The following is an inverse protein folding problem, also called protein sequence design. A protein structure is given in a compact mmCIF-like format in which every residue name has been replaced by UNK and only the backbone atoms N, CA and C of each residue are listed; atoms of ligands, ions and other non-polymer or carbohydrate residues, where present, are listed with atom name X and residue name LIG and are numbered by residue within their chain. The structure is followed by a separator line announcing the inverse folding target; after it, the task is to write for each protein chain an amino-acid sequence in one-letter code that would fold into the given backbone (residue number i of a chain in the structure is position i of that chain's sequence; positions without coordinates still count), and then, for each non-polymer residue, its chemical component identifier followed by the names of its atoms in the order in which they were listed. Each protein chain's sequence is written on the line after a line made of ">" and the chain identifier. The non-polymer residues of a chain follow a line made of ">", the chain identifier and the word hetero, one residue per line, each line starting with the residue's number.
data_IF_016089783743
#
_entry.id   IF_016089783743
#
_cell.length_a   1.000
_cell.length_b   1.000
_cell.length_c   1.000
_cell.angle_alpha   90.00
_cell.angle_beta   90.00
_cell.angle_gamma   90.00
#
_symmetry.space_group_name_H-M   'P 1'
#
loop_
_entity.id
_entity.type
_entity.pdbx_description
1 polymer ?
#
# COMPACT_ATOMS: atom_id res chain seq x y z
N UNK A 1 13.22 -1.42 21.95
CA UNK A 1 12.34 -2.27 21.10
C UNK A 1 12.43 -3.54 20.86
N UNK A 2 11.87 -4.71 20.29
CA UNK A 2 11.98 -6.08 19.89
C UNK A 2 11.70 -6.14 18.40
N UNK A 3 12.59 -7.01 18.31
CA UNK A 3 12.46 -7.36 16.99
C UNK A 3 12.21 -8.77 16.93
N UNK A 4 11.36 -9.24 15.42
CA UNK A 4 11.66 -11.11 15.29
C UNK A 4 12.33 -11.60 15.38
N UNK A 5 12.75 -12.88 15.69
CA UNK A 5 13.73 -13.59 15.92
C UNK A 5 13.51 -14.44 14.46
N UNK A 6 12.96 -14.70 13.87
CA UNK A 6 12.62 -14.97 12.51
C UNK A 6 12.76 -14.28 11.23
N UNK A 7 12.27 -13.21 11.19
CA UNK A 7 12.21 -12.36 10.39
C UNK A 7 13.24 -10.83 11.09
N UNK A 8 13.01 -9.77 10.24
CA UNK A 8 13.76 -8.47 11.35
C UNK A 8 12.41 -7.27 11.71
N UNK A 9 10.96 -7.77 11.10
CA UNK A 9 9.78 -6.73 11.97
C UNK A 9 9.88 -6.50 13.64
N UNK A 10 9.82 -5.03 13.76
CA UNK A 10 9.99 -5.01 14.98
C UNK A 10 8.65 -4.95 15.66
N UNK A 11 8.70 -4.70 17.17
CA UNK A 11 6.92 -4.85 17.88
C UNK A 11 6.34 -3.84 17.93
N UNK A 12 6.73 -2.65 17.15
CA UNK A 12 5.71 -0.92 17.20
C UNK A 12 5.29 -1.37 15.72
N UNK A 13 5.22 -2.22 15.21
CA UNK A 13 4.32 -2.32 14.30
C UNK A 13 2.60 -2.52 14.43
N UNK A 14 1.86 -1.66 13.91
CA UNK A 14 0.48 -1.95 15.08
C UNK A 14 -0.16 -3.06 14.58
N UNK A 15 -1.01 -3.55 15.33
CA UNK A 15 -1.29 -5.01 15.23
C UNK A 15 -0.44 -6.29 15.03
N UNK A 16 0.79 -5.88 15.04
CA UNK A 16 1.53 -7.01 15.15
C UNK A 16 2.17 -7.50 16.46
N UNK A 17 1.49 -9.24 16.94
CA UNK A 17 1.79 -9.40 17.75
C UNK A 17 3.13 -11.11 17.86
N UNK A 18 4.07 -10.51 19.22
CA UNK A 18 4.88 -11.50 18.77
C UNK A 18 4.45 -12.83 19.81
N UNK A 19 4.84 -14.14 19.08
CA UNK A 19 4.25 -15.41 20.65
C UNK A 19 5.59 -15.40 21.49
N UNK A 20 5.30 -16.37 22.38
CA UNK A 20 6.08 -16.65 23.35
C UNK A 20 7.80 -17.14 23.26
N UNK A 21 8.01 -17.52 21.81
CA UNK A 21 8.91 -18.38 21.07
C UNK A 21 9.83 -16.85 20.83
N UNK A 22 8.84 -15.54 20.44
CA UNK A 22 9.42 -14.06 19.66
C UNK A 22 9.38 -13.92 18.41
N UNK A 23 8.43 -14.74 17.63
CA UNK A 23 8.50 -15.16 16.54
C UNK A 23 6.96 -14.12 15.95
N UNK A 24 7.07 -13.16 15.17
CA UNK A 24 5.85 -12.64 15.25
C UNK A 24 4.67 -13.12 14.01
N UNK A 25 3.54 -13.00 14.20
CA UNK A 25 2.30 -13.93 13.49
C UNK A 25 2.52 -14.03 12.12
N UNK A 26 2.79 -12.60 11.28
CA UNK A 26 3.24 -12.55 9.78
C UNK A 26 4.28 -13.92 9.64
N UNK A 27 5.03 -13.95 10.44
CA UNK A 27 6.02 -15.73 9.78
C UNK A 27 5.07 -16.64 10.75
N UNK A 28 4.72 -16.63 11.39
CA UNK A 28 3.13 -17.81 11.84
C UNK A 28 2.85 -18.00 10.70
N UNK A 29 1.95 -17.11 9.82
CA UNK A 29 0.96 -17.12 8.78
C UNK A 29 1.38 -17.81 8.15
N UNK A 30 2.58 -17.41 7.57
CA UNK A 30 3.61 -17.95 6.34
C UNK A 30 3.89 -19.39 6.38
N UNK A 31 4.51 -19.49 7.74
CA UNK A 31 4.53 -21.19 7.70
C UNK A 31 3.34 -21.93 8.16
N UNK A 32 2.10 -21.56 7.74
CA UNK A 32 0.75 -21.98 8.55
C UNK A 32 0.26 -22.13 6.69
N UNK A 33 0.62 -20.98 5.73
CA UNK A 33 0.18 -20.74 4.93
C UNK A 33 0.86 -21.94 3.85
N UNK A 34 1.89 -22.40 3.97
CA UNK A 34 3.03 -23.39 2.86
C UNK A 34 2.32 -25.03 3.89
N UNK A 35 2.16 -25.21 4.98
CA UNK A 35 1.75 -26.25 5.55
C UNK A 35 -0.01 -26.48 5.09
N UNK A 36 -0.68 -25.78 5.26
CA UNK A 36 -2.11 -25.76 5.45
C UNK A 36 -3.01 -25.42 3.95
N UNK A 37 -2.53 -24.86 3.16
CA UNK A 37 -3.20 -24.43 2.01
C UNK A 37 -2.74 -25.11 0.95
N UNK A 38 -4.16 -25.68 0.34
CA UNK A 38 -3.94 -26.39 -1.35
C UNK A 38 -4.51 -25.42 -2.12
N UNK A 39 -3.25 -24.58 -2.68
CA UNK A 39 -3.66 -23.79 -3.84
C UNK A 39 -4.51 -24.04 -5.33
N UNK A 40 -4.21 -25.29 -5.07
CA UNK A 40 -5.05 -26.01 -6.04
C UNK A 40 -6.20 -26.15 -6.16
N UNK A 41 -6.94 -26.28 -4.68
CA UNK A 41 -8.39 -26.17 -4.47
C UNK A 41 -9.24 -24.74 -4.02
N UNK A 42 -7.96 -23.60 -3.57
CA UNK A 42 -8.32 -22.24 -3.88
C UNK A 42 -8.52 -21.99 -5.28
N UNK A 43 -8.11 -22.07 -6.26
CA UNK A 43 -7.99 -21.65 -7.57
C UNK A 43 -8.85 -22.46 -7.80
N UNK A 44 -9.52 -23.56 -7.89
CA UNK A 44 -10.86 -24.09 -8.53
C UNK A 44 -11.94 -23.17 -7.48
N UNK A 45 -11.39 -22.87 -6.35
CA UNK A 45 -13.01 -22.28 -6.12
C UNK A 45 -13.19 -20.91 -6.22
N UNK A 46 -12.25 -20.09 -6.26
CA UNK A 46 -11.77 -19.14 -7.52
C UNK A 46 -12.50 -18.90 -9.12
N UNK A 47 -12.48 -19.67 -9.68
CA UNK A 47 -13.30 -20.09 -10.43
C UNK A 47 -14.60 -20.69 -10.67
N UNK A 48 -15.61 -21.26 -9.81
CA UNK A 48 -16.62 -21.37 -9.20
C UNK A 48 -17.06 -20.04 -8.79
N UNK A 49 -16.44 -19.27 -8.57
CA UNK A 49 -16.97 -17.81 -7.85
C UNK A 49 -16.97 -16.78 -8.99
N UNK A 50 -16.01 -16.92 -10.20
CA UNK A 50 -15.83 -15.84 -11.05
C UNK A 50 -17.29 -16.34 -11.82
N UNK A 51 -17.86 -17.26 -12.20
CA UNK A 51 -19.22 -17.83 -12.94
C UNK A 51 -19.94 -17.70 -12.37
N UNK A 52 -20.20 -16.83 -10.75
CA UNK A 52 -21.09 -16.41 -10.24
C UNK A 52 -21.45 -14.89 -10.40
N UNK A 53 -20.60 -14.37 -10.73
CA UNK A 53 -20.12 -12.70 -10.61
C UNK A 53 -20.13 -12.69 -12.10
N UNK A 54 -20.10 -13.34 -13.37
CA UNK A 54 -19.77 -13.21 -14.38
C UNK A 54 -21.21 -12.78 -15.04
N UNK A 55 -22.12 -11.44 -15.16
CA UNK A 55 -23.16 -11.16 -15.31
C UNK A 55 -23.32 -9.88 -16.27
N UNK A 56 -21.81 -9.40 -15.85
CA UNK A 56 -21.83 -8.03 -17.46
C UNK A 56 -21.62 -8.17 -19.03
N UNK A 57 -22.42 -8.08 -19.53
CA UNK A 57 -22.19 -8.35 -20.86
C UNK A 57 -20.65 -7.85 -21.41
N UNK A 58 -20.12 -6.58 -21.08
CA UNK A 58 -19.21 -6.44 -21.45
C UNK A 58 -17.58 -6.75 -20.38
N UNK A 59 -17.86 -6.31 -19.39
CA UNK A 59 -16.90 -6.47 -18.05
C UNK A 59 -16.92 -7.50 -17.32
N UNK A 60 -16.03 -8.68 -17.07
CA UNK A 60 -16.25 -9.65 -15.93
C UNK A 60 -16.06 -8.97 -14.64
N UNK A 61 -14.75 -8.16 -14.10
CA UNK A 61 -14.26 -7.36 -13.43
C UNK A 61 -14.20 -6.09 -13.24
N UNK A 62 -14.08 -5.31 -11.83
CA UNK A 62 -13.24 -3.86 -11.94
C UNK A 62 -11.85 -4.10 -11.45
N UNK A 63 -10.54 -3.61 -11.39
CA UNK A 63 -9.54 -4.03 -11.15
C UNK A 63 -8.88 -2.60 -11.17
N UNK A 64 -8.65 -1.97 -9.26
CA UNK A 64 -7.99 -0.69 -8.62
C UNK A 64 -6.47 -0.96 -9.33
N UNK A 65 -5.83 -0.08 -10.18
CA UNK A 65 -4.88 -0.57 -10.85
C UNK A 65 -3.97 1.19 -10.92
N UNK A 66 -2.08 1.06 -10.50
CA UNK A 66 -1.58 2.10 -10.18
C UNK A 66 -0.17 2.26 -11.22
N UNK A 67 -0.50 0.56 -12.08
CA UNK A 67 0.87 0.65 -12.95
C UNK A 67 2.30 -0.21 -12.39
N UNK A 68 1.70 -0.41 -11.15
CA UNK A 68 3.02 -1.25 -10.33
C UNK A 68 2.72 -3.04 -10.63
N UNK A 69 3.95 -3.46 -10.20
CA UNK A 69 3.91 -4.69 -10.47
C UNK A 69 2.62 -5.64 -9.90
N UNK A 70 1.88 -5.59 -9.28
CA UNK A 70 1.01 -5.86 -8.88
C UNK A 70 -0.04 -5.74 -9.56
N UNK A 71 -0.97 -4.77 -9.79
CA UNK A 71 -1.74 -4.24 -10.49
C UNK A 71 -1.57 -4.93 -11.92
N UNK A 72 -0.14 -5.08 -12.19
CA UNK A 72 0.01 -5.51 -14.14
C UNK A 72 -0.09 -7.27 -13.59
N UNK A 73 0.46 -7.67 -12.53
CA UNK A 73 -0.27 -8.93 -12.34
C UNK A 73 -1.54 -9.59 -12.44
N UNK A 74 -2.37 -8.58 -11.62
CA UNK A 74 -3.85 -9.11 -11.41
C UNK A 74 -4.68 -9.03 -12.68
N UNK A 75 -4.06 -7.72 -13.97
CA UNK A 75 -4.78 -7.90 -15.22
C UNK A 75 -4.15 -8.94 -15.98
N UNK A 76 -2.96 -8.95 -15.76
CA UNK A 76 -2.54 -10.52 -16.82
C UNK A 76 -2.72 -11.73 -16.31
N UNK A 77 -2.88 -11.83 -14.86
CA UNK A 77 -3.95 -12.91 -14.41
C UNK A 77 -5.52 -13.13 -14.82
N UNK A 78 -5.97 -12.22 -15.04
CA UNK A 78 -7.38 -12.20 -15.56
C UNK A 78 -7.58 -12.53 -16.72
N UNK A 79 -6.63 -11.62 -17.87
CA UNK A 79 -6.36 -11.83 -18.98
C UNK A 79 -6.12 -13.41 -19.49
N UNK A 80 -5.66 -14.14 -18.69
CA UNK A 80 -5.47 -15.63 -18.36
C UNK A 80 -6.32 -16.47 -18.76
N UNK A 81 -7.03 -16.12 -17.50
CA UNK A 81 -8.13 -16.62 -17.17
C UNK A 81 -9.32 -16.47 -17.72
N UNK A 82 -9.31 -15.88 -19.34
CA UNK A 82 -10.07 -14.85 -20.35
C UNK A 82 -11.42 -14.02 -19.70
N UNK A 83 -10.89 -13.57 -18.90
CA UNK A 83 -11.97 -12.56 -18.31
C UNK A 83 -11.39 -11.42 -18.85
N UNK A 84 -12.55 -10.45 -19.16
CA UNK A 84 -12.46 -9.14 -19.23
C UNK A 84 -12.52 -7.72 -18.15
N UNK A 85 -11.08 -7.35 -18.12
CA UNK A 85 -11.24 -6.47 -16.29
C UNK A 85 -11.35 -5.15 -17.28
N UNK A 86 -12.06 -4.52 -16.17
CA UNK A 86 -12.33 -2.89 -16.17
C UNK A 86 -11.68 -2.22 -15.24
N UNK A 87 -10.01 -1.37 -15.70
CA UNK A 87 -9.02 -0.97 -15.36
C UNK A 87 -9.49 0.39 -14.80
N UNK A 88 -9.62 0.59 -13.00
CA UNK A 88 -9.34 2.01 -12.88
C UNK A 88 -7.98 2.43 -12.19
N UNK A 89 -7.71 3.66 -12.48
CA UNK A 89 -6.57 4.39 -11.85
C UNK A 89 -6.82 5.80 -11.38
N UNK A 90 -7.42 5.54 -9.91
CA UNK A 90 -6.96 6.68 -9.32
C UNK A 90 -5.63 7.49 -9.18
N UNK A 91 -5.39 8.85 -10.23
CA UNK A 91 -3.81 9.66 -10.50
C UNK A 91 -3.22 9.34 -9.18
N UNK A 92 -1.95 9.00 -8.58
CA UNK A 92 -1.57 9.75 -7.72
C UNK A 92 -0.72 11.03 -7.52
N UNK A 93 -0.28 11.91 -6.83
CA UNK A 93 -0.08 13.18 -6.04
C UNK A 93 0.87 13.59 -7.08
N UNK A 94 2.01 12.78 -7.26
CA UNK A 94 3.34 12.94 -7.79
C UNK A 94 3.95 12.00 -8.47
N UNK A 95 3.03 11.96 -10.02
CA UNK A 95 3.47 10.79 -10.54
C UNK A 95 4.70 10.77 -11.45
N UNK A 96 5.69 9.78 -10.97
CA UNK A 96 7.02 9.63 -11.53
C UNK A 96 6.28 8.84 -13.42
N UNK A 97 7.87 9.23 -14.29
CA UNK A 97 8.09 8.98 -15.46
C UNK A 97 7.48 8.00 -15.72
N UNK A 98 8.58 7.14 -15.20
CA UNK A 98 8.79 5.53 -15.25
C UNK A 98 7.04 4.47 -14.81
N UNK A 99 6.61 5.14 -13.88
CA UNK A 99 5.06 5.08 -13.47
C UNK A 99 4.26 4.89 -14.28
N UNK A 100 4.44 6.21 -14.82
CA UNK A 100 3.49 6.63 -16.11
C UNK A 100 3.74 5.86 -17.57
N UNK A 101 4.74 5.04 -17.67
CA UNK A 101 5.02 3.97 -18.37
C UNK A 101 4.94 2.83 -18.17
N UNK A 102 4.58 2.57 -16.99
CA UNK A 102 4.21 1.18 -16.62
C UNK A 102 2.34 1.04 -16.81
N UNK A 103 2.10 2.15 -16.22
CA UNK A 103 0.37 2.34 -16.50
C UNK A 103 -0.37 2.77 -17.80
N UNK A 104 0.54 3.28 -18.63
CA UNK A 104 0.00 3.03 -20.03
C UNK A 104 0.72 1.70 -20.79
N UNK A 105 1.39 0.90 -20.31
CA UNK A 105 1.38 -0.36 -20.48
C UNK A 105 0.37 -1.56 -20.51
N UNK A 106 -0.27 -0.83 -19.64
CA UNK A 106 -1.93 -1.86 -19.04
C UNK A 106 -2.10 -1.59 -20.34
N UNK A 107 -3.02 -0.25 -21.13
CA UNK A 107 -3.69 -0.44 -22.04
C UNK A 107 -3.35 -1.33 -23.64
N UNK A 108 -1.87 -1.81 -23.64
CA UNK A 108 -0.92 -2.66 -24.81
C UNK A 108 -1.17 -4.17 -24.35
N UNK A 109 -1.99 -4.19 -23.12
CA UNK A 109 -2.14 -5.72 -23.14
C UNK A 109 -4.07 -5.98 -23.34
N UNK A 110 -4.34 -5.11 -23.90
CA UNK A 110 -5.60 -5.13 -24.31
C UNK A 110 -7.34 -4.40 -23.28
N UNK A 111 -6.90 -4.15 -22.30
CA UNK A 111 -7.70 -3.67 -21.33
C UNK A 111 -8.23 -2.19 -21.27
N UNK A 112 -9.25 -1.84 -21.51
CA UNK A 112 -9.77 -0.46 -20.86
C UNK A 112 -9.58 0.11 -19.52
N UNK A 113 -9.19 1.53 -19.53
CA UNK A 113 -7.87 2.12 -18.08
C UNK A 113 -9.45 3.05 -18.18
N UNK A 114 -9.98 3.44 -16.78
CA UNK A 114 -10.25 4.75 -16.53
C UNK A 114 -9.36 5.52 -15.43
N UNK A 115 -9.16 6.94 -16.11
CA UNK A 115 -8.22 7.59 -15.20
C UNK A 115 -9.17 7.98 -14.31
N UNK A 116 -8.82 8.30 -13.15
CA UNK A 116 -9.63 9.48 -12.42
C UNK A 116 -8.91 10.36 -12.09
N UNK A 117 -8.89 12.03 -12.86
CA UNK A 117 -8.45 13.42 -12.06
C UNK A 117 -9.25 14.07 -11.97
N UNK A 118 -8.50 14.43 -10.57
CA UNK A 118 -9.34 15.40 -9.98
C UNK A 118 -8.87 16.74 -9.15
N UNK A 119 -9.70 17.55 -9.03
CA UNK A 119 -9.40 19.09 -9.18
C UNK A 119 -8.19 18.99 -8.34
N UNK A 120 -7.20 19.31 -8.56
CA UNK A 120 -5.49 19.61 -7.96
C UNK A 120 -5.85 20.37 -6.60
N UNK A 121 -6.78 21.45 -6.74
CA UNK A 121 -6.76 22.60 -5.61
C UNK A 121 -7.00 21.35 -4.25
N UNK A 122 -8.23 20.74 -5.02
CA UNK A 122 -8.95 20.09 -3.23
C UNK A 122 -7.70 19.09 -3.11
N UNK A 123 -7.36 18.53 -3.85
CA UNK A 123 -6.49 17.56 -3.61
C UNK A 123 -5.26 17.89 -2.73
N UNK A 124 -4.66 18.81 -2.97
CA UNK A 124 -3.45 19.55 -2.36
C UNK A 124 -4.31 19.72 -0.88
N UNK A 125 -5.13 20.09 -1.06
CA UNK A 125 -5.79 20.38 -0.02
C UNK A 125 -6.35 19.36 1.27
N UNK A 126 -6.80 18.59 0.52
CA UNK A 126 -6.73 17.34 1.58
C UNK A 126 -5.52 16.53 2.33
N UNK A 127 -4.79 17.05 1.12
CA UNK A 127 -3.31 16.11 1.59
C UNK A 127 -2.65 17.02 2.82
N UNK A 128 -2.52 18.14 2.24
CA UNK A 128 -2.03 18.83 3.72
C UNK A 128 -2.69 18.90 5.11
N UNK A 129 -3.99 19.03 4.92
CA UNK A 129 -4.60 18.49 6.17
C UNK A 129 -4.35 17.40 6.92
N UNK A 130 -4.61 15.93 5.45
CA UNK A 130 -4.44 15.12 6.22
C UNK A 130 -3.10 14.85 7.22
N UNK A 131 -1.82 15.33 6.03
CA UNK A 131 -0.76 15.23 6.97
C UNK A 131 -0.45 16.32 8.29
N UNK A 132 -0.99 16.92 8.30
CA UNK A 132 -1.09 17.82 9.50
C UNK A 132 -1.52 16.94 10.83
N UNK A 133 -2.39 16.52 10.35
CA UNK A 133 -3.54 16.08 11.48
C UNK A 133 -2.85 14.24 11.79
N UNK A 134 -2.28 13.55 10.91
CA UNK A 134 -1.76 12.17 11.13
C UNK A 134 -0.63 11.55 10.32
N UNK A 135 0.36 12.66 10.14
CA UNK A 135 1.61 12.54 10.04
C UNK A 135 1.48 11.45 8.81
N UNK A 136 0.73 11.00 8.01
CA UNK A 136 0.21 10.81 6.82
C UNK A 136 0.39 11.40 5.20
N UNK A 137 1.17 11.60 4.26
CA UNK A 137 1.07 12.04 3.06
C UNK A 137 -0.09 11.25 2.38
N UNK A 138 -0.13 10.20 2.23
CA UNK A 138 -1.19 9.38 1.40
C UNK A 138 -2.34 9.00 1.26
N UNK A 139 -2.93 9.76 2.59
CA UNK A 139 -4.27 9.08 3.22
C UNK A 139 -5.76 9.74 2.32
N UNK A 140 -5.08 10.95 1.41
CA UNK A 140 -6.34 11.02 0.24
C UNK A 140 -6.16 10.87 -0.85
N UNK A 141 -5.25 9.56 -1.03
CA UNK A 141 -4.52 8.88 -2.47
C UNK A 141 -5.17 7.35 -1.89
N UNK A 142 -5.34 7.11 -0.53
CA UNK A 142 -5.77 5.70 -0.31
C UNK A 142 -7.49 5.68 -0.50
N UNK A 143 -7.92 6.93 0.80
CA UNK A 143 -9.18 6.99 0.37
C UNK A 143 -9.54 7.19 -1.00
N UNK A 144 -9.01 7.61 -2.05
CA UNK A 144 -9.56 8.27 -3.38
C UNK A 144 -9.50 6.74 -4.07
N UNK A 145 -7.99 5.83 -3.60
CA UNK A 145 -8.59 4.71 -4.80
C UNK A 145 -9.36 3.23 -3.82
N UNK A 146 -9.76 3.57 -2.86
CA UNK A 146 -10.67 2.40 -1.83
C UNK A 146 -11.90 2.76 -2.25
N UNK A 147 -12.67 4.72 -2.69
CA UNK A 147 -13.79 4.88 -3.17
C UNK A 147 -14.03 4.63 -4.59
N UNK A 148 -12.80 5.01 -5.14
CA UNK A 148 -13.01 4.91 -6.61
C UNK A 148 -13.72 4.19 -7.52
N UNK A 149 -12.66 2.73 -7.12
CA UNK A 149 -13.15 1.38 -7.36
C UNK A 149 -14.55 1.15 -7.53
N UNK A 150 -14.99 1.43 -6.02
CA UNK A 150 -16.62 0.45 -6.06
C UNK A 150 -17.31 1.77 -6.69
N UNK A 151 -17.04 2.75 -6.64
CA UNK A 151 -17.94 3.81 -7.47
C UNK A 151 -18.26 3.27 -8.82
N UNK A 152 -16.87 2.83 -9.46
CA UNK A 152 -17.01 2.41 -10.54
C UNK A 152 -17.81 1.44 -11.25
N UNK A 153 -17.30 -0.16 -10.31
CA UNK A 153 -18.53 -0.94 -10.21
C UNK A 153 -19.67 -0.39 -10.18
N UNK A 154 -20.00 0.45 -9.42
CA UNK A 154 -21.83 0.49 -9.39
C UNK A 154 -22.14 1.25 -10.55
N UNK A 155 -21.29 2.17 -11.08
CA UNK A 155 -21.69 3.23 -12.11
C UNK A 155 -22.31 2.33 -13.46
N UNK A 156 -21.18 1.22 -13.42
CA UNK A 156 -20.71 0.30 -14.45
C UNK A 156 -21.82 -0.67 -14.88
N UNK A 157 -22.56 -1.28 -13.27
CA UNK A 157 -23.52 -2.14 -13.00
C UNK A 157 -22.45 -3.57 -13.14
N UNK A 158 -21.01 -3.84 -12.64
CA UNK A 158 -20.03 -4.94 -12.45
C UNK A 158 -20.11 -5.45 -10.99
N UNK A 159 -20.32 -6.42 -11.00
CA UNK A 159 -20.44 -6.91 -9.37
C UNK A 159 -19.17 -7.39 -8.64
N UNK A 160 -18.40 -7.91 -9.26
CA UNK A 160 -16.64 -8.03 -9.17
C UNK A 160 -15.86 -7.14 -9.44
N UNK A 161 -15.23 -6.81 -8.17
CA UNK A 161 -13.94 -5.94 -7.83
C UNK A 161 -13.03 -7.27 -7.56
N UNK A 162 -11.73 -7.10 -8.40
CA UNK A 162 -10.82 -7.83 -7.81
C UNK A 162 -9.39 -6.93 -7.41
N UNK A 163 -9.47 -7.17 -5.63
CA UNK A 163 -7.63 -6.27 -5.64
C UNK A 163 -6.91 -7.46 -5.48
N UNK A 164 -5.59 -6.95 -4.78
CA UNK A 164 -4.17 -8.04 -5.11
C UNK A 164 -4.02 -8.91 -3.80
N UNK A 165 -2.84 -8.13 -3.26
CA UNK A 165 -2.42 -9.00 -1.76
C UNK A 165 -3.41 -8.76 -0.93
N UNK A 166 -3.73 -10.15 0.28
CA UNK A 166 -4.16 -9.80 1.57
C UNK A 166 -3.56 -9.23 2.43
N UNK A 167 -3.35 -7.87 2.49
CA UNK A 167 -2.80 -7.27 3.95
C UNK A 167 -2.39 -7.77 4.88
N UNK A 168 -3.55 -8.77 5.96
CA UNK A 168 -3.75 -9.26 6.71
C UNK A 168 -2.85 -10.80 6.45
N UNK A 169 -3.07 -10.88 5.32
CA UNK A 169 -2.41 -12.54 5.46
C UNK A 169 -0.70 -12.08 5.21
N UNK A 170 -0.45 -11.27 3.81
CA UNK A 170 1.02 -10.98 4.09
C UNK A 170 1.84 -10.22 4.75
N UNK A 171 1.34 -9.58 5.75
CA UNK A 171 1.86 -8.17 6.66
C UNK A 171 1.41 -8.69 8.04
N UNK A 172 0.36 -9.73 8.18
CA UNK A 172 0.04 -9.53 9.43
C UNK A 172 -1.25 -8.33 9.85
N UNK A 173 -1.96 -8.79 10.87
CA UNK A 173 -3.07 -7.87 11.25
C UNK A 173 -4.01 -8.61 12.24
N UNK A 174 -4.73 -8.15 12.37
CA UNK A 174 -5.92 -8.68 13.31
C UNK A 174 -6.36 -10.28 13.25
N UNK A 175 -6.63 -10.75 14.04
CA UNK A 175 -7.33 -12.16 13.68
C UNK A 175 -8.49 -12.65 12.97
N UNK A 176 -9.20 -11.53 13.58
CA UNK A 176 -10.77 -11.69 13.08
C UNK A 176 -10.64 -11.29 11.64
N UNK A 177 -9.90 -11.03 11.01
CA UNK A 177 -9.45 -10.40 9.47
C UNK A 177 -8.64 -11.43 8.85
N UNK A 178 -7.87 -12.76 9.35
CA UNK A 178 -7.52 -13.38 8.73
C UNK A 178 -8.27 -14.27 7.86
N UNK A 179 -9.37 -14.70 7.80
CA UNK A 179 -10.21 -15.70 7.17
C UNK A 179 -11.16 -14.81 5.85
N UNK A 180 -10.89 -13.24 5.88
CA UNK A 180 -11.85 -12.53 5.12
C UNK A 180 -11.22 -12.44 3.80
N UNK A 181 -11.97 -13.19 2.56
CA UNK A 181 -11.38 -13.01 1.61
C UNK A 181 -12.27 -12.36 0.64
N UNK A 182 -13.20 -11.37 1.48
CA UNK A 182 -13.84 -10.18 0.87
C UNK A 182 -13.71 -8.93 1.39
N UNK A 183 -13.68 -7.49 0.64
CA UNK A 183 -13.29 -6.18 0.61
C UNK A 183 -14.32 -5.65 1.40
N UNK A 184 -14.91 -5.53 2.20
CA UNK A 184 -16.22 -4.54 2.20
C UNK A 184 -15.77 -3.40 2.98
N UNK A 185 -16.30 -2.69 3.80
CA UNK A 185 -16.74 -1.13 3.72
C UNK A 185 -16.20 -1.22 4.84
N UNK A 186 -16.40 -1.54 5.65
CA UNK A 186 -15.67 -1.72 7.32
C UNK A 186 -14.45 -2.02 7.48
N UNK A 187 -14.49 -3.48 6.27
CA UNK A 187 -12.43 -3.06 6.45
C UNK A 187 -11.83 -2.13 5.82
N UNK A 188 -12.32 -0.58 4.93
CA UNK A 188 -11.64 0.46 4.51
C UNK A 188 -11.55 1.13 5.29
N UNK A 189 -12.74 1.22 6.14
CA UNK A 189 -12.73 2.45 7.20
C UNK A 189 -11.70 2.30 8.09
N UNK A 190 -11.50 0.60 8.85
CA UNK A 190 -10.83 -0.12 9.92
C UNK A 190 -9.00 -0.06 9.35
N UNK A 191 -9.17 -0.76 8.25
CA UNK A 191 -7.94 -1.11 7.86
C UNK A 191 -7.52 -0.38 6.19
N UNK A 192 -8.10 0.59 5.67
CA UNK A 192 -7.25 0.84 4.42
C UNK A 192 -6.44 2.11 4.62
N UNK A 193 -5.79 2.40 5.99
CA UNK A 193 -4.93 3.24 5.92
C UNK A 193 -5.64 4.85 6.25
N UNK A 194 -6.42 4.86 6.60
CA UNK A 194 -7.25 5.93 6.91
C UNK A 194 -7.16 6.75 8.44
N UNK A 195 -6.60 5.73 8.68
CA UNK A 195 -6.40 6.43 10.78
C UNK A 195 -7.54 6.80 11.30
N UNK A 196 -8.96 5.89 10.88
CA UNK A 196 -10.07 7.05 11.98
C UNK A 196 -10.49 7.79 11.40
N UNK A 197 -10.32 8.39 10.58
CA UNK A 197 -10.52 9.49 9.72
C UNK A 197 -11.70 9.58 8.57
N UNK A 198 -12.32 10.44 8.01
CA UNK A 198 -13.66 9.92 6.73
C UNK A 198 -13.23 11.01 5.94
N UNK A 199 -14.12 11.09 4.75
CA UNK A 199 -14.09 12.03 3.63
C UNK A 199 -14.84 13.37 4.85
N UNK A 200 -15.92 12.83 5.60
CA UNK A 200 -16.48 13.93 6.04
C UNK A 200 -16.51 14.67 7.24
N UNK A 201 -15.04 14.06 7.46
CA UNK A 201 -14.54 15.03 8.65
C UNK A 201 -13.53 16.51 8.05
N UNK A 202 -13.32 16.54 6.57
CA UNK A 202 -12.97 17.27 5.73
C UNK A 202 -13.79 18.17 5.25
N UNK A 203 -15.09 17.99 5.65
CA UNK A 203 -16.15 19.08 5.26
C UNK A 203 -15.62 20.03 5.88
N UNK A 204 -15.89 21.86 5.21
CA UNK A 204 -15.96 23.04 6.02
C UNK A 204 -13.94 23.33 5.64
N UNK A 205 -13.12 22.39 6.06
CA UNK A 205 -11.81 22.38 5.96
C UNK A 205 -11.69 23.71 4.98
N UNK A 206 -11.01 24.65 5.14
CA UNK A 206 -10.24 24.87 3.99
C UNK A 206 -11.14 25.55 3.00
N UNK A 207 -12.34 25.61 3.35
CA UNK A 207 -13.20 25.71 2.00
C UNK A 207 -13.61 24.50 0.74
N UNK A 208 -13.20 23.21 1.79
CA UNK A 208 -13.91 21.95 1.34
C UNK A 208 -14.98 21.93 1.35
N UNK A 209 -16.13 21.76 -0.05
CA UNK A 209 -17.10 21.71 0.07
C UNK A 209 -17.37 20.12 -0.01
N UNK A 210 -19.14 19.86 -0.43
CA UNK A 210 -19.55 18.69 0.16
C UNK A 210 -19.13 17.88 -1.39
N UNK A 211 -19.75 18.94 -2.62
CA UNK A 211 -19.21 18.74 -4.00
C UNK A 211 -17.64 18.19 -4.43
N UNK A 212 -16.91 18.05 -3.24
CA UNK A 212 -14.87 18.50 -4.02
C UNK A 212 -15.03 17.10 -2.92
N UNK A 213 -15.72 16.28 -2.46
CA UNK A 213 -15.55 15.42 -1.34
C UNK A 213 -16.03 13.55 -2.13
N UNK A 214 -17.37 14.06 -3.11
CA UNK A 214 -17.81 13.46 -3.97
C UNK A 214 -16.81 11.94 -4.17
N UNK A 215 -15.60 11.83 -5.07
CA UNK A 215 -14.75 11.43 -5.52
C UNK A 215 -14.18 10.46 -4.28
N UNK A 216 -13.94 10.92 -3.00
CA UNK A 216 -13.64 10.60 -1.82
C UNK A 216 -14.36 9.51 -1.06
N UNK A 217 -15.80 9.73 -1.43
CA UNK A 217 -17.26 9.20 -0.59
C UNK A 217 -17.48 7.75 -1.10
N UNK A 218 -17.58 6.81 -0.15
CA UNK A 218 -17.96 5.45 -0.57
C UNK A 218 -18.98 5.12 -1.23
N UNK A 219 -19.62 4.37 -2.45
CA UNK A 219 -21.07 4.68 -2.65
C UNK A 219 -21.44 3.65 -1.23
N UNK A 220 -22.96 4.38 -1.58
CA UNK A 220 -24.01 3.70 -0.43
C UNK A 220 -24.06 1.89 -0.07
N UNK A 221 -24.82 1.75 1.12
CA UNK A 221 -25.56 0.36 0.97
C UNK A 221 -25.91 -0.39 0.03
N UNK A 222 -27.02 0.62 -0.21
CA UNK A 222 -28.12 0.67 -1.00
C UNK A 222 -27.79 0.55 -2.52
N UNK A 223 -26.86 1.10 -3.12
CA UNK A 223 -25.66 1.45 -4.56
C UNK A 223 -25.07 0.30 -4.57
N UNK A 224 -24.23 -0.27 -3.73
CA UNK A 224 -23.68 -1.92 -3.83
C UNK A 224 -24.60 -2.86 -3.58
N UNK A 225 -25.83 -2.60 -2.90
CA UNK A 225 -26.72 -3.83 -2.71
C UNK A 225 -27.19 -4.03 -4.19
N UNK A 226 -27.83 -3.53 -4.58
CA UNK A 226 -28.29 -2.84 -5.88
C UNK A 226 -27.27 -3.77 -7.26
N UNK A 227 -26.15 -3.53 -6.70
CA UNK A 227 -25.03 -4.15 -8.35
C UNK A 227 -24.82 -5.28 -7.93
N UNK A 228 -24.95 -5.70 -6.34
CA UNK A 228 -24.35 -6.93 -6.03
C UNK A 228 -22.88 -6.95 -5.63
N UNK A 229 -22.44 -6.00 -5.66
CA UNK A 229 -20.76 -5.29 -5.62
C UNK A 229 -20.10 -6.37 -4.54
N UNK A 230 -19.22 -7.14 -4.94
CA UNK A 230 -18.36 -8.07 -3.87
C UNK A 230 -16.69 -8.02 -4.18
N UNK A 231 -15.92 -7.56 -3.34
CA UNK A 231 -14.26 -7.29 -3.45
C UNK A 231 -13.61 -8.58 -3.55
N UNK A 232 -12.82 -9.06 -4.01
CA UNK A 232 -12.32 -10.59 -3.71
C UNK A 232 -10.49 -10.17 -3.57
N UNK A 233 -9.84 -10.57 -2.67
CA UNK A 233 -8.26 -10.68 -2.55
C UNK A 233 -7.78 -12.05 -3.61
N UNK A 234 -7.38 -11.54 -4.85
CA UNK A 234 -6.49 -12.55 -5.28
C UNK A 234 -5.13 -12.96 -4.92
N UNK A 235 -4.34 -12.71 -3.68
CA UNK A 235 -3.88 -13.49 -2.79
C UNK A 235 -4.42 -13.96 -1.63
N UNK A 236 -5.48 -14.36 -1.69
CA UNK A 236 -6.62 -15.51 -1.41
C UNK A 236 -6.21 -16.59 -1.37
N UNK A 237 -6.47 -16.93 -2.92
CA UNK A 237 -6.56 -17.86 -4.12
C UNK A 237 -5.46 -18.09 -4.82
N UNK A 238 -4.80 -17.20 -4.96
CA UNK A 238 -3.07 -17.82 -5.74
C UNK A 238 -1.73 -17.22 -4.99
N UNK A 239 -1.11 -18.11 -4.71
CA UNK A 239 -0.05 -18.31 -4.06
C UNK A 239 0.97 -16.88 -4.23
N UNK A 240 0.46 -15.38 -3.44
CA UNK A 240 1.49 -14.36 -3.52
C UNK A 240 2.92 -14.46 -3.59
N UNK A 241 3.81 -14.48 -4.39
CA UNK A 241 4.61 -14.56 -4.37
C UNK A 241 5.60 -12.92 -5.02
N UNK A 242 5.68 -12.21 -4.46
CA UNK A 242 6.13 -11.10 -5.24
C UNK A 242 7.49 -10.58 -6.37
N UNK A 243 8.04 -11.85 -6.16
CA UNK A 243 9.25 -11.62 -6.69
C UNK A 243 9.14 -12.52 -7.84
N UNK A 244 7.77 -14.01 -7.84
CA UNK A 244 7.81 -14.47 -9.36
C UNK A 244 6.46 -13.12 -9.70
N UNK A 245 5.76 -12.67 -9.14
CA UNK A 245 4.59 -11.63 -9.47
C UNK A 245 5.54 -10.53 -10.55
N UNK A 246 6.86 -10.25 -9.98
CA UNK A 246 7.35 -9.29 -10.60
C UNK A 246 8.21 -9.85 -11.68
N UNK A 247 8.50 -11.26 -12.07
CA UNK A 247 8.95 -11.59 -13.04
C UNK A 247 8.16 -11.95 -14.11
N UNK A 248 6.70 -12.26 -13.80
CA UNK A 248 5.56 -12.21 -15.02
C UNK A 248 5.30 -10.91 -15.69
N UNK A 249 4.95 -9.64 -14.06
CA UNK A 249 4.80 -8.30 -14.69
C UNK A 249 6.21 -8.15 -16.20
N UNK A 250 7.09 -8.47 -16.08
CA UNK A 250 8.52 -8.04 -16.83
C UNK A 250 8.26 -8.83 -18.07
N UNK A 251 7.50 -9.78 -17.99
CA UNK A 251 7.77 -10.63 -19.20
C UNK A 251 5.86 -9.67 -20.05
N UNK A 252 5.48 -9.24 -19.33
CA UNK A 252 4.15 -8.16 -19.67
C UNK A 252 4.35 -6.84 -19.99
N UNK A 253 5.80 -6.45 -19.88
CA UNK A 253 6.09 -5.17 -20.28
C UNK A 253 6.80 -4.02 -19.08
N UNK A 254 5.87 -4.53 -17.56
CA UNK A 254 6.44 -3.74 -16.54
C UNK A 254 8.32 -3.54 -16.67
N UNK A 255 8.44 -2.02 -16.13
CA UNK A 255 9.28 -1.92 -16.65
C UNK A 255 10.44 -1.25 -15.20
N UNK A 256 11.10 -1.57 -14.90
CA UNK A 256 12.08 -1.56 -13.57
C UNK A 256 13.01 -0.62 -13.67
N UNK A 257 13.74 -0.07 -11.90
CA UNK A 257 15.04 1.04 -12.80
C UNK A 257 15.78 -0.11 -12.45
N UNK A 258 17.24 0.79 -13.06
CA UNK A 258 18.43 0.10 -12.80
C UNK A 258 18.94 0.01 -11.58
N UNK A 259 18.97 1.26 -10.97
CA UNK A 259 19.46 0.59 -9.55
C UNK A 259 18.39 1.15 -8.46
N UNK A 260 18.17 0.73 -7.13
CA UNK A 260 17.74 0.83 -6.01
C UNK A 260 16.90 2.05 -6.45
N UNK A 261 15.63 2.03 -5.32
CA UNK A 261 14.75 3.43 -4.92
C UNK A 261 15.25 4.26 -3.96
N UNK A 262 14.57 5.08 -3.66
CA UNK A 262 15.30 5.86 -2.02
C UNK A 262 15.47 5.46 -1.06
N UNK A 263 13.91 4.19 -1.08
CA UNK A 263 13.78 3.78 0.63
C UNK A 263 13.84 2.32 0.73
N UNK A 264 14.48 1.55 0.10
CA UNK A 264 14.67 0.24 0.29
C UNK A 264 15.89 -0.35 -0.74
N UNK A 265 16.33 -1.56 -0.98
CA UNK A 265 17.29 -1.45 -2.09
C UNK A 265 16.51 -2.21 -3.20
N UNK A 266 14.96 -2.79 -3.19
CA UNK A 266 14.36 -3.08 -4.56
C UNK A 266 14.46 -1.74 -5.49
N UNK A 267 14.47 -2.33 -7.17
CA UNK A 267 14.58 -1.30 -7.87
C UNK A 267 13.35 -1.36 -8.67
N UNK A 268 11.85 -1.51 -8.08
CA UNK A 268 10.87 -1.68 -8.80
C UNK A 268 9.18 -1.46 -7.48
N UNK A 269 9.93 -0.91 -6.15
CA UNK A 269 8.95 -0.66 -5.17
C UNK A 269 8.50 0.68 -5.26
N UNK A 270 7.65 1.38 -5.63
CA UNK A 270 7.05 2.44 -5.37
C UNK A 270 7.08 3.33 -6.65
N UNK A 271 7.25 3.12 -7.43
CA UNK A 271 7.67 3.56 -9.32
C UNK A 271 6.28 4.11 -9.64
N UNK A 272 5.03 4.37 -9.11
CA UNK A 272 4.05 5.02 -9.51
C UNK A 272 4.06 6.79 -9.39
N UNK A 273 4.54 6.86 -7.86
CA UNK A 273 4.52 8.35 -6.96
C UNK A 273 5.44 8.27 -6.45
N UNK A 274 6.06 9.62 -6.61
CA UNK A 274 7.59 10.11 -5.30
C UNK A 274 6.22 10.24 -3.76
N UNK A 275 5.35 10.19 -3.79
CA UNK A 275 4.56 10.72 -2.14
C UNK A 275 4.63 9.25 -1.55
N UNK A 276 5.10 7.96 -2.06
CA UNK A 276 4.96 7.10 -1.83
C UNK A 276 6.32 6.80 -0.78
N UNK A 277 7.73 7.24 -1.26
CA UNK A 277 8.96 7.40 -0.88
C UNK A 277 8.82 8.07 0.40
N UNK A 278 8.08 8.98 0.73
CA UNK A 278 7.72 9.77 1.68
C UNK A 278 7.07 9.06 2.43
N UNK A 279 5.69 8.86 1.73
CA UNK A 279 5.14 8.00 3.22
C UNK A 279 5.93 6.54 4.48
N UNK A 280 6.90 6.37 3.00
CA UNK A 280 7.62 5.10 3.62
C UNK A 280 8.78 5.60 4.75
N UNK A 281 9.35 6.94 4.45
CA UNK A 281 10.12 7.68 5.59
C UNK A 281 9.23 8.05 6.54
N UNK A 282 7.41 8.41 6.88
CA UNK A 282 7.42 8.96 7.52
C UNK A 282 7.07 7.34 8.64
N UNK A 283 6.21 7.00 8.34
CA UNK A 283 6.23 5.34 8.63
C UNK A 283 7.78 4.97 9.41
N UNK A 284 8.82 5.42 8.92
CA UNK A 284 10.05 4.78 9.61
C UNK A 284 10.34 6.16 11.05
N UNK A 285 9.69 7.62 10.81
CA UNK A 285 9.43 8.33 11.74
C UNK A 285 8.51 8.06 13.12
N UNK A 286 7.86 7.23 12.68
CA UNK A 286 6.48 7.08 13.74
C UNK A 286 7.01 5.42 14.45
N UNK A 287 7.17 4.43 13.63
CA UNK A 287 7.27 2.83 13.80
C UNK A 287 8.36 2.90 13.93
N UNK A 288 9.73 3.44 13.15
CA UNK A 288 11.08 3.08 13.37
C UNK A 288 11.19 1.73 12.77
N UNK A 289 10.47 1.47 11.39
CA UNK A 289 10.70 0.61 10.27
C UNK A 289 10.38 1.11 8.99
N UNK A 290 10.64 1.12 7.91
CA UNK A 290 10.47 1.61 6.45
C UNK A 290 10.43 0.21 5.17
N UNK A 291 10.40 0.73 4.54
CA UNK A 291 10.25 0.08 2.85
C UNK A 291 11.46 -1.43 3.16
N UNK A 292 12.87 -0.86 3.31
CA UNK A 292 13.54 -1.56 3.94
C UNK A 292 13.25 -2.82 4.47
N UNK A 293 13.00 -2.84 5.84
CA UNK A 293 12.10 -3.96 6.72
C UNK A 293 10.83 -4.77 6.18
N UNK A 294 10.45 -4.06 5.46
CA UNK A 294 8.95 -4.57 5.10
C UNK A 294 9.46 -6.00 3.77
N UNK A 295 10.37 -5.24 2.81
CA UNK A 295 10.72 -6.09 2.03
C UNK A 295 11.24 -7.16 2.28
N UNK A 296 12.69 -7.07 3.47
CA UNK A 296 13.40 -7.82 4.18
C UNK A 296 12.86 -9.11 4.86
N UNK A 297 11.22 -8.85 5.43
CA UNK A 297 10.97 -9.26 6.11
C UNK A 297 9.62 -10.45 5.14
N UNK A 298 9.54 -9.79 4.08
CA UNK A 298 8.87 -11.03 2.48
C UNK A 298 10.71 -11.65 2.61
N UNK A 299 11.23 -11.55 2.21
CA UNK A 299 12.57 -12.05 1.91
C UNK A 299 12.91 -12.95 2.28
N UNK A 300 12.83 -12.99 3.55
CA UNK A 300 13.52 -13.74 4.56
C UNK A 300 12.21 -14.90 4.72
N UNK A 301 10.62 -14.49 4.97
CA UNK A 301 9.71 -15.68 4.76
C UNK A 301 9.70 -16.44 3.62
N UNK A 302 10.28 -15.76 2.25
CA UNK A 302 9.59 -16.40 1.25
C UNK A 302 11.05 -17.36 0.87
N UNK A 303 11.81 -17.20 1.58
CA UNK A 303 13.32 -18.08 1.83
C UNK A 303 14.45 -17.52 1.01
N UNK A 304 14.18 -16.08 0.17
CA UNK A 304 15.11 -15.73 -0.54
C UNK A 304 16.44 -14.90 -0.09
N UNK A 305 16.61 -14.47 1.11
CA UNK A 305 18.30 -14.17 1.76
C UNK A 305 17.74 -14.62 3.09
N UNK A 306 18.82 -14.76 4.19
CA UNK A 306 19.28 -15.12 5.64
C UNK A 306 18.17 -14.26 6.21
N UNK A 307 18.11 -14.06 7.99
CA UNK A 307 18.20 -12.85 8.61
C UNK A 307 19.27 -12.10 8.31
N UNK A 308 20.33 -12.83 8.65
CA UNK A 308 21.66 -11.97 9.02
C UNK A 308 21.70 -11.09 7.51
N UNK A 309 21.46 -11.19 6.47
CA UNK A 309 21.17 -10.56 5.20
C UNK A 309 20.03 -9.19 5.31
N UNK A 310 19.21 -9.67 5.94
CA UNK A 310 18.05 -8.69 6.09
C UNK A 310 18.43 -8.12 7.35
N UNK A 311 18.69 -7.97 8.11
CA UNK A 311 19.65 -6.99 8.91
C UNK A 311 20.34 -6.43 8.14
N UNK A 312 21.75 -6.30 7.73
CA UNK A 312 22.38 -5.75 6.93
C UNK A 312 21.76 -4.58 5.22
N UNK A 313 21.19 -5.33 4.88
CA UNK A 313 19.83 -4.45 4.16
C UNK A 313 19.06 -3.45 4.96
N UNK A 314 18.24 -3.78 5.65
CA UNK A 314 17.62 -2.80 6.81
C UNK A 314 18.89 -1.69 7.14
N UNK A 315 19.96 -2.10 7.86
CA UNK A 315 20.59 -1.26 8.53
C UNK A 315 21.04 -0.21 7.19
N UNK A 316 21.19 -0.62 6.54
CA UNK A 316 22.16 0.12 5.02
C UNK A 316 20.79 1.22 4.37
N UNK A 317 19.83 0.54 4.57
CA UNK A 317 18.27 1.71 3.60
C UNK A 317 17.21 2.18 4.37
N UNK A 318 16.87 1.48 5.37
CA UNK A 318 15.90 2.26 6.28
C UNK A 318 16.41 3.41 6.74
N UNK A 319 15.50 4.42 6.67
CA UNK A 319 15.51 5.33 7.70
C UNK A 319 16.46 6.47 6.80
N UNK A 320 16.50 6.55 5.85
CA UNK A 320 17.55 7.51 5.39
C UNK A 320 16.24 8.33 4.74
N UNK A 321 16.08 9.71 5.14
CA UNK A 321 15.17 11.14 4.43
C UNK A 321 15.46 10.65 2.27
N UNK A 322 14.11 10.48 1.59
CA UNK A 322 14.31 10.26 0.41
C UNK A 322 14.04 11.49 0.14
N UNK A 323 15.82 12.34 -0.53
CA UNK A 323 15.50 13.90 -0.69
C UNK A 323 14.93 14.01 -1.52
N UNK A 324 15.02 13.24 -3.02
CA UNK A 324 14.62 13.56 -4.45
C UNK A 324 12.80 13.68 -4.33
N UNK A 325 12.56 12.75 -3.51
CA UNK A 325 11.06 12.46 -2.93
C UNK A 325 10.20 13.55 -2.43
N UNK A 326 11.08 13.90 -1.44
CA UNK A 326 10.76 15.29 -0.39
C UNK A 326 10.62 16.32 -1.34
N UNK A 327 11.65 16.46 -2.14
CA UNK A 327 11.62 17.92 -2.84
C UNK A 327 10.44 18.15 -3.71
N UNK A 328 9.70 16.74 -4.66
CA UNK A 328 8.45 16.50 -5.54
C UNK A 328 7.44 17.00 -4.79
N UNK A 329 7.65 16.12 -3.27
CA UNK A 329 6.40 16.49 -2.52
C UNK A 329 6.23 17.96 -1.79
N UNK A 330 7.08 18.57 -1.82
CA UNK A 330 7.04 20.15 -1.29
C UNK A 330 6.56 21.17 -1.86
N UNK A 331 6.97 20.60 -3.80
CA UNK A 331 6.53 21.43 -4.67
C UNK A 331 4.72 20.54 -5.40
N UNK A 332 4.21 19.99 -4.55
CA UNK A 332 2.96 19.48 -4.81
C UNK A 332 2.26 19.58 -3.69
N UNK A 333 2.66 19.77 -2.24
CA UNK A 333 2.14 20.44 -1.66
C UNK A 333 2.06 21.25 -1.01
N UNK A 334 3.17 22.36 -1.34
CA UNK A 334 3.29 23.69 -0.93
C UNK A 334 3.58 24.22 0.27
N UNK A 335 3.89 22.89 1.20
CA UNK A 335 4.91 22.92 2.62
C UNK A 335 6.03 23.75 2.07
N UNK A 336 6.57 24.88 3.31
CA UNK A 336 7.93 25.13 3.45
C UNK A 336 8.76 23.67 4.09
N UNK A 337 10.54 23.56 3.69
CA UNK A 337 10.98 22.16 4.44
C UNK A 337 10.82 22.72 5.84
N UNK A 338 10.87 23.80 6.27
CA UNK A 338 10.84 23.74 7.84
C UNK A 338 9.30 23.66 8.08
N UNK A 339 8.36 24.43 7.58
CA UNK A 339 6.78 23.35 8.07
C UNK A 339 6.86 21.68 8.15
N UNK A 340 7.06 21.35 6.97
CA UNK A 340 7.38 19.87 6.54
C UNK A 340 8.05 18.96 7.54
N UNK A 341 9.50 19.84 8.54
CA UNK A 341 10.13 19.38 9.29
C UNK A 341 9.72 18.96 10.66
N UNK A 342 9.12 20.15 10.95
CA UNK A 342 7.85 20.76 11.80
C UNK A 342 6.98 19.51 12.01
N UNK A 343 5.87 19.02 11.28
CA UNK A 343 5.34 17.89 11.62
C UNK A 343 5.32 16.70 11.38
N UNK A 344 7.02 16.05 10.85
CA UNK A 344 7.47 15.20 10.61
C UNK A 344 7.83 15.11 12.12
N UNK A 345 8.93 15.83 12.62
CA UNK A 345 9.00 15.85 14.05
C UNK A 345 8.29 15.68 15.05
N UNK A 346 7.09 16.25 14.89
CA UNK A 346 5.85 16.29 15.99
C UNK A 346 5.29 14.58 15.74
N UNK A 347 5.09 13.94 14.98
CA UNK A 347 5.03 12.50 14.71
C UNK A 347 5.99 11.63 14.71
N UNK A 348 7.17 11.71 15.20
CA UNK A 348 8.60 11.37 15.50
C UNK A 348 8.20 10.95 16.71
N UNK A 349 8.37 9.42 16.88
CA UNK A 349 8.47 8.34 18.03
C UNK A 349 9.82 8.92 19.06
N UNK A 350 9.31 9.30 19.79
CA UNK A 350 10.17 9.56 20.81
C UNK A 350 11.10 8.90 22.12
N UNK A 351 10.38 7.59 21.51
CA UNK A 351 10.86 6.10 22.73
C UNK A 351 11.88 5.76 21.55
N UNK A 352 11.71 5.77 20.52
CA UNK A 352 12.57 5.38 19.49
C UNK A 352 13.97 5.95 19.38
N UNK A 353 13.97 7.34 18.92
CA UNK A 353 14.56 8.19 18.43
C UNK A 353 15.26 9.05 19.66
N UNK A 354 16.71 9.48 19.30
CA UNK A 354 17.64 10.31 20.57
C UNK A 354 17.04 11.46 20.30
N UNK A 355 17.35 12.19 21.61
CA UNK A 355 16.97 13.60 21.59
C UNK A 355 18.17 14.16 22.21
N UNK A 356 18.35 15.79 21.96
CA UNK A 356 19.50 16.47 22.60
C UNK A 356 18.64 17.38 23.86
N UNK A 357 19.57 18.04 24.34
CA UNK A 357 18.95 18.77 25.45
C UNK A 357 18.11 19.62 25.55
N UNK A 358 17.20 20.45 24.50
CA UNK A 358 16.40 21.36 24.09
C UNK A 358 15.45 20.24 23.48
N UNK A 359 15.57 18.63 23.19
CA UNK A 359 14.03 18.16 22.96
C UNK A 359 14.08 17.64 21.23
N UNK A 360 15.08 18.46 20.63
CA UNK A 360 15.21 18.11 18.96
C UNK A 360 16.10 16.53 18.60
N UNK A 361 15.29 16.09 17.99
CA UNK A 361 15.52 14.71 17.29
C UNK A 361 17.30 14.79 16.56
N UNK A 362 18.11 13.92 17.32
CA UNK A 362 19.12 13.76 16.48
C UNK A 362 19.39 13.36 15.77
N UNK A 363 20.16 13.87 14.18
CA UNK A 363 20.04 13.38 13.13
C UNK A 363 21.81 13.36 12.97
N UNK A 364 21.93 12.07 11.87
CA UNK A 364 23.02 12.16 11.10
C UNK A 364 23.55 12.81 10.05
N UNK A 365 24.58 12.93 9.67
CA UNK A 365 25.62 13.84 8.18
C UNK A 365 24.33 13.43 7.25
N UNK A 366 24.12 12.47 7.05
CA UNK A 366 22.83 12.31 5.56
C UNK A 366 21.16 13.17 6.02
N UNK A 367 20.98 13.20 7.20
CA UNK A 367 19.90 13.54 7.56
C UNK A 367 19.40 12.58 8.14
N UNK A 368 19.19 10.80 8.47
CA UNK A 368 18.68 9.83 9.34
C UNK A 368 18.43 10.27 10.88
N UNK A 369 17.24 9.42 11.07
CA UNK A 369 17.51 10.05 13.11
C UNK A 369 17.80 8.65 13.59
N UNK A 370 18.89 9.54 14.33
CA UNK A 370 19.85 8.81 15.70
C UNK A 370 18.77 7.43 16.43
N UNK A 371 19.25 6.61 16.47
CA UNK A 371 18.48 5.87 17.32
C UNK A 371 18.65 5.57 18.79
N UNK A 372 17.87 5.11 19.66
CA UNK A 372 18.57 4.88 20.96
C UNK A 372 19.11 3.47 20.61
N UNK A 373 19.90 3.53 21.67
CA UNK A 373 21.25 2.24 21.40
C UNK A 373 19.96 0.47 22.01
N UNK A 374 18.65 0.40 22.33
CA UNK A 374 18.20 -0.26 22.84
C UNK A 374 16.99 -0.86 22.02
N UNK A 375 16.87 0.34 20.83
CA UNK A 375 16.19 0.46 19.59
C UNK A 375 16.98 -0.33 18.37
N UNK A 376 18.07 -0.76 18.22
CA UNK A 376 19.05 -1.12 17.10
C UNK A 376 18.94 -2.43 16.84
N UNK A 377 18.25 -2.80 15.41
CA UNK A 377 18.17 -4.05 15.20
C UNK A 377 19.45 -4.82 14.51
N UNK A 378 19.78 -5.83 15.56
CA UNK A 378 21.31 -6.52 15.71
C UNK A 378 21.00 -7.77 15.36
#
# INVERSE_FOLDING_TARGET
>A
MRFCKKCVMPDTKPDLHFDEEGVCDACRSQEAKNQNINWQEREKEFFELIKKYKKHPVYDCVIGVSGGKDSTFQVVKMLELGLNPLCVCFEPSVPTKIGRKNLDNLNHLGVDLIHIKRDPKVYQKLAREAFIRTGDNEWQNHLGIFTSVPRIAVNFGVPLIIWGESPQIEYGGPASSKNKNILGREWLEEFGGLLGNRASDMLGVNGIAEKDLFLYTYPSDEELQRVGVTGLFLGYYFKWDYKKILEISKKYGFLTLDHPVETTYENFENLDCYSNHVHDYLKYCKYGFGRATDNACLDIRLGYISREEGVRLVQKYDGKPPKKAIKKYLEFSGFSEEEFQKIVDSFTNKKIFKRDENGKFLRDYDGSLVRKDECVLK
#
